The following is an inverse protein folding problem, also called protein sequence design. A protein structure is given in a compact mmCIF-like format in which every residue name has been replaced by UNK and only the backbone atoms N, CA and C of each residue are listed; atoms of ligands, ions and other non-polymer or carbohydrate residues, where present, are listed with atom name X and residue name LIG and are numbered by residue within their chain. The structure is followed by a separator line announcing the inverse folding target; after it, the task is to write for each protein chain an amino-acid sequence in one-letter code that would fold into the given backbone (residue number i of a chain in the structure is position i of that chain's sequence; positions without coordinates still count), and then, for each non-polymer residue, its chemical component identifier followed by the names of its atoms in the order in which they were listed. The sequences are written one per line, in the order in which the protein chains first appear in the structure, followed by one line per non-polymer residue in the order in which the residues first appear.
data_IF_582905161857
#
_entry.id   IF_582905161857
#
_cell.length_a   1.000
_cell.length_b   1.000
_cell.length_c   1.000
_cell.angle_alpha   90.00
_cell.angle_beta   90.00
_cell.angle_gamma   90.00
#
_symmetry.space_group_name_H-M   'P 1'
#
loop_
_entity.id
_entity.type
_entity.pdbx_description
1 polymer ?
#
# COMPACT_ATOMS: atom_id res chain seq x y z
N UNK A 1 15.43 12.62 30.95
CA UNK A 1 14.02 13.56 30.23
C UNK A 1 13.85 14.19 28.87
N UNK A 2 14.19 15.48 29.19
CA UNK A 2 14.54 16.24 27.88
C UNK A 2 14.71 16.22 26.72
N UNK A 3 16.14 15.77 26.67
CA UNK A 3 16.81 14.80 25.46
C UNK A 3 15.55 14.03 24.43
N UNK A 4 14.78 12.74 25.17
CA UNK A 4 14.02 11.96 24.97
C UNK A 4 12.86 12.45 24.11
N UNK A 5 11.96 13.49 24.91
CA UNK A 5 10.99 14.24 24.37
C UNK A 5 11.34 15.01 23.68
N UNK A 6 12.97 15.93 23.28
CA UNK A 6 12.83 16.44 22.08
C UNK A 6 12.93 15.60 20.33
N UNK A 7 13.60 14.72 21.20
CA UNK A 7 13.27 13.34 19.87
C UNK A 7 12.32 13.13 19.57
N UNK A 8 11.23 12.64 20.05
CA UNK A 8 10.00 12.35 19.68
C UNK A 8 9.00 13.49 18.90
N UNK A 9 9.67 14.92 19.80
CA UNK A 9 8.56 15.92 18.99
C UNK A 9 9.40 16.07 17.72
N UNK A 10 10.56 16.30 17.60
CA UNK A 10 11.60 16.02 16.45
C UNK A 10 10.76 14.86 15.01
N UNK A 11 10.47 13.63 15.41
CA UNK A 11 10.13 12.69 14.67
C UNK A 11 8.15 13.36 14.86
N UNK A 12 7.44 13.71 14.97
CA UNK A 12 6.19 14.26 15.23
C UNK A 12 6.28 15.44 14.19
N UNK A 13 7.02 16.45 14.46
CA UNK A 13 7.38 17.88 13.29
C UNK A 13 7.52 16.89 12.01
N UNK A 14 8.47 15.97 11.78
CA UNK A 14 8.82 15.88 10.50
C UNK A 14 7.32 15.25 9.59
N UNK A 15 6.60 14.35 10.37
CA UNK A 15 5.46 13.43 10.27
C UNK A 15 4.04 14.65 9.81
N UNK A 16 4.12 15.40 10.42
CA UNK A 16 3.22 16.11 10.40
C UNK A 16 3.40 17.64 9.08
N UNK A 17 4.80 17.91 8.94
CA UNK A 17 5.22 18.28 7.55
C UNK A 17 5.11 17.19 6.48
N UNK A 18 5.31 16.14 6.69
CA UNK A 18 5.17 15.85 5.19
C UNK A 18 3.70 15.31 5.33
N UNK A 19 2.86 15.61 5.89
CA UNK A 19 1.33 15.10 5.90
C UNK A 19 0.82 16.71 5.13
N UNK A 20 1.57 17.74 5.93
CA UNK A 20 1.37 19.20 5.05
C UNK A 20 1.64 19.36 3.51
N UNK A 21 2.96 18.83 3.24
CA UNK A 21 3.57 18.72 2.27
C UNK A 21 2.34 17.73 1.24
N UNK A 22 1.87 16.48 2.17
CA UNK A 22 0.98 15.77 0.63
C UNK A 22 -0.16 16.44 0.95
N UNK A 23 -0.99 17.18 1.76
CA UNK A 23 -2.37 17.78 1.53
C UNK A 23 -2.13 19.07 0.58
N UNK A 24 -0.74 19.96 0.58
CA UNK A 24 -0.85 21.30 -0.50
C UNK A 24 -0.35 20.27 -2.01
N UNK A 25 0.44 19.52 -1.83
CA UNK A 25 0.26 18.15 -3.62
C UNK A 25 -0.64 17.94 -3.80
N UNK A 26 -1.62 17.44 -2.89
CA UNK A 26 -2.56 17.12 -3.25
C UNK A 26 -3.79 17.85 -4.01
N UNK A 27 -3.85 18.92 -3.11
CA UNK A 27 -4.92 20.33 -4.24
C UNK A 27 -4.10 20.86 -4.71
N UNK A 28 -2.56 20.91 -4.80
CA UNK A 28 -2.47 21.39 -5.80
C UNK A 28 -2.02 20.45 -7.38
N UNK A 29 -1.87 19.36 -6.94
CA UNK A 29 -2.83 18.24 -8.15
C UNK A 29 -4.14 18.56 -8.92
N UNK A 30 -5.27 18.79 -8.28
CA UNK A 30 -6.21 18.89 -7.44
C UNK A 30 -7.12 20.49 -8.92
N UNK A 31 -6.35 21.15 -8.03
CA UNK A 31 -6.01 22.18 -8.98
C UNK A 31 -5.67 22.41 -10.31
N UNK A 32 -4.54 22.08 -10.73
CA UNK A 32 -3.78 21.64 -12.07
C UNK A 32 -4.73 20.79 -12.75
N UNK A 33 -4.94 19.64 -12.21
CA UNK A 33 -6.04 18.73 -13.11
C UNK A 33 -7.53 19.07 -13.57
N UNK A 34 -7.78 20.09 -12.84
CA UNK A 34 -8.79 20.77 -12.85
C UNK A 34 -8.89 21.68 -14.11
N UNK A 35 -7.28 22.32 -14.08
CA UNK A 35 -7.57 23.64 -15.29
C UNK A 35 -6.83 22.76 -16.26
N UNK A 36 -6.19 21.64 -16.41
CA UNK A 36 -5.74 21.67 -17.87
C UNK A 36 -7.06 20.23 -18.26
N UNK A 37 -7.57 19.72 -17.69
CA UNK A 37 -8.21 18.55 -18.71
C UNK A 37 -10.15 18.43 -17.51
N UNK A 38 -10.33 19.96 -17.23
CA UNK A 38 -11.78 19.46 -16.80
C UNK A 38 -12.70 18.96 -17.58
N UNK A 39 -13.57 17.77 -16.65
CA UNK A 39 -14.50 16.71 -16.79
C UNK A 39 -14.63 15.85 -16.30
N UNK A 40 -15.29 14.90 -16.18
CA UNK A 40 -15.59 13.57 -15.77
C UNK A 40 -14.22 12.72 -15.80
N UNK A 41 -13.52 12.87 -16.33
CA UNK A 41 -12.05 12.04 -16.16
C UNK A 41 -11.08 12.52 -15.22
N UNK A 42 -11.00 14.03 -14.68
CA UNK A 42 -10.15 14.23 -13.64
C UNK A 42 -10.98 13.93 -11.98
N UNK A 43 -12.12 14.39 -12.19
CA UNK A 43 -12.79 13.74 -11.02
C UNK A 43 -12.60 12.44 -10.91
N UNK A 44 -12.97 11.64 -11.59
CA UNK A 44 -12.42 10.15 -11.40
C UNK A 44 -10.95 10.38 -11.28
N UNK A 45 -9.63 10.50 -11.77
CA UNK A 45 -8.60 10.48 -11.00
C UNK A 45 -8.16 11.03 -10.13
N UNK A 46 -8.85 12.67 -9.68
CA UNK A 46 -8.97 13.10 -8.10
C UNK A 46 -9.21 11.79 -7.36
N UNK A 47 -10.30 11.86 -7.40
CA UNK A 47 -11.19 10.59 -6.48
C UNK A 47 -10.22 9.26 -6.05
N UNK A 48 -9.21 8.82 -7.49
CA UNK A 48 -8.13 8.19 -7.02
C UNK A 48 -6.99 8.61 -6.79
N UNK A 49 -6.47 9.47 -6.79
CA UNK A 49 -5.29 10.36 -6.28
C UNK A 49 -5.78 10.42 -4.33
N UNK A 50 -6.77 11.27 -4.32
CA UNK A 50 -7.21 11.36 -2.51
C UNK A 50 -7.34 9.92 -1.96
N UNK A 51 -7.99 8.66 -2.76
CA UNK A 51 -8.15 7.38 -2.29
C UNK A 51 -6.74 7.09 -1.75
N UNK A 52 -5.73 7.20 -2.60
CA UNK A 52 -4.54 6.33 -2.65
C UNK A 52 -3.54 7.57 -1.92
N UNK A 53 -3.76 8.52 -1.37
CA UNK A 53 -3.10 9.52 -0.71
C UNK A 53 -1.38 8.60 0.32
N UNK A 54 -2.03 7.93 0.78
CA UNK A 54 -1.09 7.13 1.43
C UNK A 54 0.23 6.98 0.45
N UNK A 55 0.08 6.04 -0.68
CA UNK A 55 1.38 6.33 -1.68
C UNK A 55 1.80 7.08 -1.60
N UNK A 56 1.62 8.25 -1.99
CA UNK A 56 1.86 9.70 -1.95
C UNK A 56 2.63 9.72 -1.00
N UNK A 57 2.36 9.46 0.47
CA UNK A 57 3.04 9.89 1.50
C UNK A 57 4.32 9.33 1.60
N UNK A 58 4.20 8.08 1.95
CA UNK A 58 4.98 6.97 1.28
C UNK A 58 6.61 7.48 0.77
N UNK A 59 5.92 7.86 -0.71
CA UNK A 59 6.77 8.65 -1.41
C UNK A 59 7.42 9.67 -1.36
N UNK A 60 6.81 10.94 -0.48
CA UNK A 60 7.36 11.89 -0.19
C UNK A 60 8.11 11.78 1.24
N UNK A 61 7.55 11.44 2.24
CA UNK A 61 8.72 10.87 3.59
C UNK A 61 9.49 10.15 3.32
N UNK A 62 9.64 8.83 1.98
CA UNK A 62 11.32 8.64 1.48
C UNK A 62 12.09 9.88 1.26
N UNK A 63 11.28 10.61 0.29
CA UNK A 63 11.62 11.96 -0.22
C UNK A 63 12.62 12.61 0.60
N UNK A 64 12.17 13.29 1.51
CA UNK A 64 11.96 13.84 2.95
C UNK A 64 13.57 13.60 3.72
N UNK A 65 13.40 11.94 4.06
CA UNK A 65 14.03 11.38 4.76
C UNK A 65 15.12 11.52 4.24
N UNK A 66 15.65 10.69 2.56
CA UNK A 66 16.52 11.00 2.01
C UNK A 66 17.00 12.71 1.99
N UNK A 67 16.57 13.41 1.61
CA UNK A 67 16.67 14.66 1.75
C UNK A 67 17.11 15.52 3.24
N UNK A 68 16.78 14.97 4.77
CA UNK A 68 17.40 15.23 5.91
C UNK A 68 18.45 14.23 5.97
N UNK A 69 18.51 13.03 5.72
CA UNK A 69 20.04 12.40 5.88
C UNK A 69 21.14 12.77 5.14
N UNK A 70 20.79 13.61 4.26
CA UNK A 70 21.81 14.23 3.27
C UNK A 70 22.32 15.81 3.75
N UNK A 71 20.94 16.67 4.25
CA UNK A 71 21.63 17.80 5.18
C UNK A 71 22.44 17.31 6.69
N UNK A 72 22.27 16.04 7.41
CA UNK A 72 22.92 15.82 8.47
C UNK A 72 24.31 15.13 7.73
N UNK A 73 24.67 14.94 7.15
CA UNK A 73 25.98 14.29 6.38
C UNK A 73 26.62 15.85 5.55
N UNK A 74 25.96 16.72 5.26
CA UNK A 74 26.46 17.87 5.18
C UNK A 74 27.08 18.64 6.50
N UNK A 75 25.95 18.16 7.67
CA UNK A 75 27.20 18.91 8.86
C UNK A 75 25.41 20.22 9.05
N UNK A 76 24.87 20.38 8.37
CA UNK A 76 24.18 21.17 8.63
C UNK A 76 22.75 20.80 10.00
N UNK A 77 22.60 19.72 9.75
CA UNK A 77 21.52 19.32 11.22
C UNK A 77 23.08 18.73 12.20
N UNK A 78 22.86 19.20 13.18
CA UNK A 78 23.94 19.49 14.39
C UNK A 78 23.11 18.32 15.10
N UNK A 79 23.42 17.69 15.52
CA UNK A 79 23.43 16.86 17.17
C UNK A 79 22.29 15.22 17.15
N UNK A 80 22.53 14.58 15.95
CA UNK A 80 22.08 13.44 15.66
C UNK A 80 20.49 13.43 16.03
N UNK A 81 19.68 14.75 15.41
CA UNK A 81 18.35 15.33 15.70
C UNK A 81 17.50 14.79 14.47
N UNK A 82 17.88 13.71 13.43
CA UNK A 82 17.04 13.73 11.84
C UNK A 82 16.13 12.63 12.56
N UNK A 83 16.16 11.85 11.78
CA UNK A 83 15.47 10.49 12.11
C UNK A 83 15.79 9.32 12.16
N UNK A 84 14.66 9.19 13.65
CA UNK A 84 15.31 7.70 14.60
C UNK A 84 14.39 6.56 14.04
N UNK A 85 14.96 6.04 13.79
CA UNK A 85 13.98 4.68 13.20
C UNK A 85 13.29 3.95 14.55
N UNK A 86 13.97 3.75 15.50
CA UNK A 86 13.25 3.50 16.14
C UNK A 86 11.92 4.17 16.66
N UNK A 87 11.91 5.63 17.31
CA UNK A 87 11.04 6.46 17.64
C UNK A 87 9.93 6.16 16.52
N UNK A 88 10.03 6.34 14.86
CA UNK A 88 9.26 6.03 13.78
C UNK A 88 8.60 4.95 13.95
N UNK A 89 9.25 3.68 14.36
CA UNK A 89 9.16 2.53 14.38
C UNK A 89 7.43 2.37 15.43
N UNK A 90 8.01 2.71 16.25
CA UNK A 90 6.62 2.85 17.65
C UNK A 90 6.09 3.91 17.68
N UNK A 91 6.25 5.25 16.68
CA UNK A 91 4.46 5.77 16.43
C UNK A 91 4.29 5.39 15.06
N UNK A 92 4.58 4.88 14.50
CA UNK A 92 3.66 3.80 13.30
C UNK A 92 3.00 2.63 14.17
N UNK A 93 4.29 2.15 14.84
CA UNK A 93 3.52 1.03 16.50
C UNK A 93 2.20 1.15 16.02
N UNK A 94 1.84 2.90 17.45
CA UNK A 94 0.55 3.27 18.05
C UNK A 94 -0.13 3.28 16.69
N UNK A 95 -0.26 4.18 15.53
CA UNK A 95 -0.97 4.45 14.65
C UNK A 95 -1.56 3.33 13.85
N UNK A 96 -1.09 2.66 13.33
CA UNK A 96 -1.44 1.20 13.18
C UNK A 96 -2.22 0.19 13.98
N UNK A 97 -2.11 0.38 15.29
CA UNK A 97 -3.16 -0.09 16.29
C UNK A 97 -4.50 0.53 16.77
N UNK A 98 -4.30 2.08 16.37
CA UNK A 98 -5.35 3.13 16.47
C UNK A 98 -6.29 2.53 15.34
N UNK A 99 -5.45 2.65 14.00
CA UNK A 99 -6.04 2.01 12.54
C UNK A 99 -6.93 1.05 13.06
N UNK A 100 -6.53 0.18 13.14
CA UNK A 100 -7.31 -1.08 13.70
C UNK A 100 -8.53 -1.14 13.97
N UNK A 101 -7.97 -0.58 15.91
CA UNK A 101 -9.54 -0.38 16.68
C UNK A 101 -10.44 0.30 15.96
N UNK A 102 -10.10 1.10 14.96
CA UNK A 102 -10.93 2.51 14.50
C UNK A 102 -11.89 2.07 13.07
N UNK A 103 -11.14 0.75 12.24
CA UNK A 103 -11.06 0.09 11.78
C UNK A 103 -12.75 -0.96 12.17
N UNK A 104 -12.45 -1.78 13.32
CA UNK A 104 -13.21 -2.32 13.55
C UNK A 104 -14.72 -1.96 14.00
N UNK A 105 -14.26 -0.40 14.92
CA UNK A 105 -15.44 0.43 15.64
C UNK A 105 -16.17 0.55 14.39
N UNK A 106 -15.97 1.18 13.04
CA UNK A 106 -17.14 1.69 11.86
C UNK A 106 -17.39 0.66 11.54
N UNK A 107 -17.31 -0.97 11.69
CA UNK A 107 -18.47 -1.88 11.46
C UNK A 107 -19.66 -1.63 11.92
N UNK A 108 -20.74 -1.65 10.57
CA UNK A 108 -22.29 -1.42 10.66
C UNK A 108 -22.95 -2.95 10.73
N UNK A 109 -22.92 -3.27 12.17
CA UNK A 109 -23.88 -4.81 12.54
C UNK A 109 -25.25 -5.15 11.51
N UNK A 110 -25.92 -4.05 11.38
CA UNK A 110 -27.06 -3.77 10.83
C UNK A 110 -27.14 -4.07 9.70
N UNK A 111 -26.17 -3.49 8.76
CA UNK A 111 -25.80 -3.93 7.22
C UNK A 111 -25.41 -5.05 6.82
N UNK A 112 -24.43 -5.67 7.79
CA UNK A 112 -24.32 -7.22 7.29
C UNK A 112 -25.15 -7.98 7.25
N UNK A 113 -25.91 -8.16 8.62
CA UNK A 113 -27.24 -9.10 8.90
C UNK A 113 -27.87 -9.74 7.73
N UNK A 114 -28.76 -9.20 6.33
CA UNK A 114 -29.19 -9.75 5.60
C UNK A 114 -27.95 -10.55 4.42
N UNK A 115 -26.89 -10.23 4.20
CA UNK A 115 -26.23 -10.51 3.34
C UNK A 115 -24.82 -11.49 3.56
N UNK A 116 -24.82 -11.83 5.07
CA UNK A 116 -23.89 -12.39 5.71
C UNK A 116 -23.75 -13.97 5.06
N UNK A 117 -24.99 -15.01 4.58
CA UNK A 117 -24.39 -15.53 4.52
C UNK A 117 -23.79 -15.41 2.72
N UNK A 118 -24.14 -14.67 1.72
CA UNK A 118 -23.26 -14.30 0.46
C UNK A 118 -22.17 -13.93 0.77
N UNK A 119 -21.94 -12.63 2.04
CA UNK A 119 -20.42 -12.45 2.24
C UNK A 119 -19.71 -13.50 2.68
N UNK A 120 -20.13 -14.69 3.20
CA UNK A 120 -19.32 -15.96 3.93
C UNK A 120 -18.86 -16.52 2.62
N UNK A 121 -19.79 -16.82 1.49
CA UNK A 121 -19.39 -17.72 0.49
C UNK A 121 -18.22 -16.73 -0.01
N UNK A 122 -18.30 -15.47 -0.21
CA UNK A 122 -17.39 -14.91 -1.09
C UNK A 122 -16.12 -14.63 -0.62
N UNK A 123 -16.44 -14.44 0.70
CA UNK A 123 -14.63 -13.72 1.52
C UNK A 123 -14.22 -15.90 1.71
N UNK A 124 -15.00 -16.62 1.89
CA UNK A 124 -14.64 -18.03 1.98
C UNK A 124 -13.39 -18.60 0.93
N UNK A 125 -14.54 -18.79 -0.09
CA UNK A 125 -13.79 -19.02 -1.55
C UNK A 125 -12.56 -17.71 -1.87
N UNK A 126 -13.16 -16.76 -1.81
CA UNK A 126 -11.87 -15.25 -2.50
C UNK A 126 -10.72 -15.68 -1.18
N UNK A 127 -10.58 -15.84 -0.12
CA UNK A 127 -9.86 -16.32 0.91
C UNK A 127 -9.01 -17.23 0.64
N UNK A 128 -9.72 -18.73 0.21
CA UNK A 128 -8.83 -19.35 -0.11
C UNK A 128 -8.04 -19.44 -1.11
N UNK A 129 -8.64 -18.98 -2.26
CA UNK A 129 -8.29 -18.51 -3.85
C UNK A 129 -7.04 -17.87 -3.27
N UNK A 130 -7.14 -16.84 -2.34
CA UNK A 130 -5.88 -16.00 -2.04
C UNK A 130 -4.72 -16.47 -1.54
N UNK A 131 -5.13 -17.59 -0.53
CA UNK A 131 -3.89 -17.97 -0.14
C UNK A 131 -3.04 -18.69 -1.48
N UNK A 132 -3.78 -19.52 -2.45
CA UNK A 132 -2.87 -20.24 -3.73
C UNK A 132 -2.45 -19.32 -4.28
N UNK A 133 -2.73 -18.39 -4.28
CA UNK A 133 -2.56 -17.07 -5.14
C UNK A 133 -1.01 -16.51 -4.77
N UNK A 134 -1.41 -16.15 -3.26
CA UNK A 134 -0.12 -15.67 -2.88
C UNK A 134 1.09 -16.60 -2.31
N UNK A 135 0.82 -17.93 -2.04
CA UNK A 135 1.71 -18.76 -2.05
C UNK A 135 2.52 -18.62 -3.22
N UNK A 136 1.77 -18.59 -4.32
CA UNK A 136 2.24 -19.01 -5.77
C UNK A 136 3.53 -17.80 -6.43
N UNK A 137 3.13 -16.90 -5.75
CA UNK A 137 3.59 -15.35 -6.07
C UNK A 137 5.13 -15.25 -4.88
N UNK A 138 4.71 -15.52 -3.37
CA UNK A 138 6.04 -15.39 -2.37
C UNK A 138 6.83 -16.00 -2.58
N UNK A 139 6.72 -17.17 -2.61
CA UNK A 139 7.79 -18.28 -3.09
C UNK A 139 8.54 -17.94 -3.87
N UNK A 140 8.05 -17.05 -5.10
CA UNK A 140 9.14 -17.23 -6.14
C UNK A 140 9.83 -16.02 -5.97
N UNK A 141 9.19 -14.84 -5.23
CA UNK A 141 9.51 -13.14 -4.93
C UNK A 141 10.38 -13.32 -3.70
N UNK A 142 10.13 -13.91 -2.85
CA UNK A 142 10.78 -13.73 -1.20
C UNK A 142 10.57 -15.20 -0.50
N UNK A 143 12.06 -15.52 -0.93
CA UNK A 143 12.13 -17.44 -0.38
C UNK A 143 12.35 -17.22 0.91
N UNK A 144 13.12 -16.32 1.08
CA UNK A 144 13.90 -15.91 2.77
C UNK A 144 13.04 -15.51 3.61
N UNK A 145 12.20 -14.68 3.28
CA UNK A 145 11.11 -13.78 3.89
C UNK A 145 9.80 -14.31 4.17
N UNK A 146 9.55 -15.18 3.72
CA UNK A 146 8.35 -16.16 2.98
C UNK A 146 7.20 -15.73 4.08
N UNK A 147 6.98 -16.33 5.22
CA UNK A 147 6.29 -16.05 6.18
C UNK A 147 5.83 -14.51 5.82
N UNK A 148 7.13 -13.65 6.45
CA UNK A 148 6.39 -12.49 6.68
C UNK A 148 5.77 -11.76 5.49
N UNK A 149 6.15 -12.15 4.24
CA UNK A 149 5.59 -11.19 3.11
C UNK A 149 4.14 -11.97 3.02
N UNK A 150 3.89 -13.37 3.16
CA UNK A 150 2.91 -13.94 2.82
C UNK A 150 1.79 -13.76 4.20
N UNK A 151 2.10 -13.40 5.13
CA UNK A 151 0.68 -12.55 6.07
C UNK A 151 0.75 -11.10 5.88
N UNK A 152 1.30 -10.66 5.13
CA UNK A 152 1.41 -9.49 4.75
C UNK A 152 0.47 -9.17 3.78
N UNK A 153 0.93 -9.87 2.82
CA UNK A 153 0.22 -9.42 1.62
C UNK A 153 -0.69 -10.00 1.30
N UNK A 154 -1.98 -11.71 2.15
CA UNK A 154 -2.98 -12.09 2.78
C UNK A 154 -3.50 -11.04 3.51
N UNK A 155 -3.25 -10.91 4.38
CA UNK A 155 -3.77 -9.30 5.12
C UNK A 155 -4.21 -8.60 4.40
N UNK A 156 -3.67 -8.11 3.70
CA UNK A 156 -3.57 -6.60 2.35
C UNK A 156 -4.84 -7.03 1.41
N UNK A 157 -4.69 -8.18 0.57
CA UNK A 157 -5.62 -8.35 -0.24
C UNK A 157 -7.17 -9.34 0.07
N UNK A 158 -6.93 -9.33 0.98
CA UNK A 158 -8.49 -9.92 2.11
C UNK A 158 -8.83 -8.70 3.06
N UNK A 159 -8.33 -7.75 2.91
CA UNK A 159 -8.76 -6.64 3.97
C UNK A 159 -8.47 -5.41 3.28
N UNK A 160 -7.20 -4.24 3.99
CA UNK A 160 -6.48 -3.03 4.18
C UNK A 160 -4.42 -3.50 4.68
N UNK A 161 -4.43 -2.88 4.13
CA UNK A 161 -2.80 -2.29 4.29
C UNK A 161 -2.88 -2.54 6.10
N UNK A 162 -3.70 -1.86 6.70
CA UNK A 162 -3.39 -1.97 7.86
C UNK A 162 -3.61 -3.51 8.26
N UNK A 163 -4.20 -4.45 8.13
CA UNK A 163 -5.09 -5.79 8.20
C UNK A 163 -3.48 -6.47 7.97
N UNK A 164 -3.04 -6.35 6.68
CA UNK A 164 -1.89 -7.07 6.29
C UNK A 164 -0.72 -6.45 7.55
N UNK A 165 -0.42 -5.36 8.09
CA UNK A 165 0.61 -5.02 8.95
C UNK A 165 0.44 -5.68 10.44
N UNK A 166 -1.16 -6.19 10.79
CA UNK A 166 -1.74 -6.45 11.81
C UNK A 166 -1.07 -7.96 12.23
N UNK A 167 -1.46 -8.58 10.86
CA UNK A 167 -0.63 -10.15 10.88
C UNK A 167 0.67 -10.08 10.75
N UNK A 168 1.01 -9.01 10.13
CA UNK A 168 2.94 -9.24 10.11
C UNK A 168 3.43 -8.89 11.61
N UNK A 169 2.80 -8.01 12.29
CA UNK A 169 3.43 -8.11 13.44
C UNK A 169 3.01 -9.25 14.70
N UNK A 170 2.61 -10.17 14.16
CA UNK A 170 2.40 -11.86 14.91
C UNK A 170 3.30 -12.71 14.19
N UNK A 171 4.24 -12.22 13.45
CA UNK A 171 5.57 -12.63 13.16
C UNK A 171 6.82 -11.76 12.68
N UNK A 172 6.60 -10.52 12.91
CA UNK A 172 7.73 -9.24 12.85
C UNK A 172 7.07 -8.42 13.70
N UNK A 173 7.32 -8.78 15.28
CA UNK A 173 6.73 -7.19 15.40
C UNK A 173 7.44 -6.05 15.87
N UNK A 174 8.57 -6.46 14.96
CA UNK A 174 9.63 -4.72 14.66
C UNK A 174 9.77 -4.49 13.60
N UNK A 175 9.35 -4.84 12.61
CA UNK A 175 8.96 -4.49 11.45
C UNK A 175 10.78 -4.39 10.67
N UNK A 176 10.99 -5.92 11.00
CA UNK A 176 13.01 -5.75 10.90
C UNK A 176 12.98 -6.22 9.55
N UNK A 177 12.09 -7.16 9.07
CA UNK A 177 11.87 -7.44 7.68
C UNK A 177 11.66 -6.20 6.32
N UNK A 178 11.89 -6.71 5.01
CA UNK A 178 11.06 -5.89 4.10
C UNK A 178 9.90 -6.01 3.79
N UNK A 179 8.93 -6.65 4.96
CA UNK A 179 7.30 -7.24 4.08
C UNK A 179 6.63 -5.49 3.89
N UNK A 180 6.86 -5.10 5.75
CA UNK A 180 5.85 -3.83 5.72
C UNK A 180 6.79 -2.51 4.65
N UNK A 181 7.58 -2.38 3.93
CA UNK A 181 7.58 -1.39 3.27
C UNK A 181 7.47 -1.89 2.02
N UNK A 182 7.72 -3.20 1.60
CA UNK A 182 7.23 -3.97 0.17
C UNK A 182 5.85 -3.74 -0.34
N UNK A 183 4.97 -3.75 1.17
CA UNK A 183 3.64 -3.70 0.96
C UNK A 183 2.87 -2.42 0.54
N UNK A 184 3.55 -1.65 1.38
CA UNK A 184 3.74 -0.05 1.02
C UNK A 184 4.12 0.48 -0.44
N UNK A 185 5.13 0.11 -1.06
CA UNK A 185 5.81 0.80 -1.72
C UNK A 185 5.01 0.12 -3.13
N UNK A 186 4.79 -1.35 -2.68
CA UNK A 186 3.74 -2.28 -3.74
C UNK A 186 2.60 -1.57 -4.18
N UNK A 187 1.54 -1.05 -3.17
CA UNK A 187 0.73 -0.44 -3.23
C UNK A 187 0.59 0.60 -3.76
N UNK A 188 1.95 1.56 -3.58
CA UNK A 188 1.62 2.80 -4.42
C UNK A 188 2.00 3.01 -5.92
N UNK A 189 3.10 1.77 -6.31
CA UNK A 189 3.10 0.96 -7.64
C UNK A 189 1.83 0.32 -8.46
N UNK A 190 1.02 -0.35 -7.44
CA UNK A 190 -0.28 -0.86 -7.79
C UNK A 190 -1.62 0.26 -7.94
N UNK A 191 -0.69 1.11 -7.87
CA UNK A 191 -2.40 2.23 -8.10
C UNK A 191 -2.08 2.48 -9.94
N UNK A 192 -1.04 2.61 -10.36
CA UNK A 192 -0.90 2.75 -11.52
C UNK A 192 -1.39 1.81 -12.46
N UNK A 193 -1.02 0.66 -11.99
CA UNK A 193 -1.61 -0.69 -12.63
C UNK A 193 -3.70 -0.98 -12.51
N UNK A 194 -3.96 -0.16 -11.37
CA UNK A 194 -5.05 -0.16 -10.72
C UNK A 194 -6.16 1.02 -11.70
N UNK A 195 -5.77 1.80 -12.22
CA UNK A 195 -6.48 3.03 -13.52
C UNK A 195 -7.30 1.91 -14.34
N UNK A 196 -6.45 1.29 -14.65
CA UNK A 196 -7.35 0.24 -15.89
C UNK A 196 -8.79 -0.39 -15.47
N UNK A 197 -8.75 -0.93 -13.87
CA UNK A 197 -9.45 -1.39 -13.20
C UNK A 197 -10.96 -0.84 -12.72
N UNK A 198 -10.34 0.09 -12.67
CA UNK A 198 -10.72 1.63 -11.81
C UNK A 198 -12.06 1.72 -13.27
N UNK A 199 -11.44 2.03 -14.11
CA UNK A 199 -12.26 2.68 -15.53
C UNK A 199 -13.31 1.58 -15.75
N UNK A 200 -12.88 0.53 -15.84
CA UNK A 200 -13.62 -0.55 -15.87
C UNK A 200 -15.28 -0.93 -14.98
N UNK A 201 -14.45 -0.04 -13.65
CA UNK A 201 -15.40 -1.04 -12.78
C UNK A 201 -16.33 0.07 -12.56
N UNK A 202 -16.54 1.21 -13.55
CA UNK A 202 -18.53 1.66 -13.53
C UNK A 202 -19.09 0.91 -14.84
N UNK A 203 -18.50 0.12 -15.31
CA UNK A 203 -19.36 -0.50 -16.42
C UNK A 203 -20.38 -1.13 -16.06
N UNK A 204 -21.01 -2.20 -14.83
CA UNK A 204 -21.74 -2.54 -14.41
C UNK A 204 -22.85 -2.00 -14.26
N UNK A 205 -22.26 -0.89 -13.10
CA UNK A 205 -23.56 0.55 -13.09
C UNK A 205 -24.23 0.61 -14.10
N UNK A 206 -23.70 1.12 -14.79
CA UNK A 206 -24.08 1.49 -16.82
C UNK A 206 -24.98 0.54 -17.21
N UNK A 207 -24.35 -0.67 -17.06
CA UNK A 207 -25.23 -1.65 -17.50
C UNK A 207 -26.91 -1.80 -17.10
N UNK A 208 -26.69 -1.77 -15.53
CA UNK A 208 -27.34 -1.85 -14.83
C UNK A 208 -28.22 -0.64 -15.26
N UNK A 209 -28.15 0.55 -15.07
CA UNK A 209 -28.95 1.54 -15.50
C UNK A 209 -29.33 1.69 -17.04
N UNK A 210 -28.66 1.45 -17.91
CA UNK A 210 -29.54 1.31 -19.12
C UNK A 210 -30.04 0.04 -19.18
N UNK A 211 -30.95 -0.83 -18.62
CA UNK A 211 -31.46 -2.27 -18.60
C UNK A 211 -30.38 -3.37 -19.38
N UNK A 212 -29.47 -2.99 -20.08
CA UNK A 212 -28.61 -3.80 -20.94
C UNK A 212 -27.49 -4.63 -20.17
N UNK A 213 -27.71 -6.06 -19.92
CA UNK A 213 -27.07 -7.22 -19.42
C UNK A 213 -25.44 -7.46 -20.23
N UNK A 214 -25.49 -7.03 -21.43
CA UNK A 214 -24.15 -7.21 -21.76
C UNK A 214 -22.67 -6.79 -21.40
N UNK A 215 -22.79 -5.28 -20.63
CA UNK A 215 -22.16 -4.58 -19.82
C UNK A 215 -21.71 -5.75 -18.95
N UNK A 216 -22.34 -6.73 -18.10
CA UNK A 216 -21.66 -7.87 -17.00
C UNK A 216 -20.60 -8.47 -17.88
N UNK A 217 -21.25 -8.87 -19.26
CA UNK A 217 -20.26 -10.21 -20.33
C UNK A 217 -18.90 -9.01 -20.63
N UNK A 218 -19.46 -7.95 -20.48
CA UNK A 218 -18.16 -7.26 -21.29
C UNK A 218 -16.91 -6.57 -20.28
N UNK A 219 -17.30 -6.46 -18.89
CA UNK A 219 -16.66 -5.99 -17.95
C UNK A 219 -15.88 -7.22 -17.16
N UNK A 220 -16.79 -8.60 -17.60
CA UNK A 220 -15.69 -9.86 -16.84
C UNK A 220 -14.52 -10.34 -18.28
N UNK A 221 -14.96 -10.05 -19.47
CA UNK A 221 -14.00 -10.19 -20.74
C UNK A 221 -12.64 -9.05 -20.35
N UNK A 222 -13.25 -8.17 -20.34
CA UNK A 222 -12.05 -6.83 -19.82
C UNK A 222 -11.03 -7.14 -19.04
N UNK A 223 -12.12 -7.94 -18.05
CA UNK A 223 -10.87 -7.82 -16.27
C UNK A 223 -10.16 -9.12 -17.17
N UNK A 224 -10.53 -10.05 -17.31
CA UNK A 224 -9.72 -11.22 -17.44
C UNK A 224 -8.76 -11.24 -18.78
N UNK A 225 -9.21 -10.47 -19.75
CA UNK A 225 -7.68 -9.78 -20.92
C UNK A 225 -6.97 -9.40 -20.00
N UNK A 226 -7.34 -7.95 -19.18
CA UNK A 226 -6.31 -7.57 -18.25
C UNK A 226 -5.23 -8.21 -17.24
N UNK A 227 -6.14 -8.94 -17.26
CA UNK A 227 -4.95 -10.01 -15.95
C UNK A 227 -4.54 -10.62 -16.83
N UNK A 228 -4.86 -11.49 -18.31
CA UNK A 228 -3.99 -12.34 -19.18
C UNK A 228 -2.61 -11.19 -19.08
N UNK A 229 -2.89 -10.12 -19.75
CA UNK A 229 -1.74 -9.00 -20.08
C UNK A 229 -1.15 -8.54 -19.09
N UNK A 230 -1.32 -8.64 -17.57
CA UNK A 230 -0.38 -8.73 -16.20
C UNK A 230 0.25 -9.92 -16.07
N UNK A 231 -0.80 -11.02 -16.34
CA UNK A 231 0.37 -12.67 -16.02
C UNK A 231 1.71 -12.43 -16.83
N UNK A 232 1.07 -12.23 -18.10
CA UNK A 232 1.72 -12.12 -19.55
C UNK A 232 3.09 -11.64 -19.58
N UNK A 233 2.88 -10.09 -18.81
CA UNK A 233 4.00 -9.39 -18.86
C UNK A 233 5.00 -9.71 -17.48
N UNK A 234 4.28 -10.48 -16.54
CA UNK A 234 4.98 -11.08 -15.20
C UNK A 234 5.37 -12.22 -15.73
N UNK A 235 5.51 -13.32 -16.59
CA UNK A 235 5.99 -14.70 -16.52
C UNK A 235 6.91 -14.21 -17.85
N UNK A 236 6.69 -13.03 -18.42
CA UNK A 236 7.86 -13.06 -19.25
C UNK A 236 9.38 -12.53 -18.67
N UNK A 237 10.45 -13.91 -19.11
CA UNK A 237 11.55 -14.06 -18.16
C UNK A 237 12.41 -12.74 -17.93
N UNK A 238 12.11 -12.05 -19.32
CA UNK A 238 13.52 -10.81 -19.03
C UNK A 238 12.72 -10.02 -18.01
N UNK A 239 11.57 -9.48 -17.87
CA UNK A 239 10.78 -8.57 -16.76
C UNK A 239 10.80 -9.21 -15.92
N UNK A 240 10.15 -10.46 -15.56
CA UNK A 240 10.48 -11.01 -13.93
C UNK A 240 12.08 -10.73 -13.36
N UNK A 241 12.81 -11.17 -14.35
CA UNK A 241 14.31 -11.14 -14.05
C UNK A 241 14.51 -9.67 -13.57
N UNK A 242 14.25 -8.52 -13.84
CA UNK A 242 14.48 -7.50 -14.41
C UNK A 242 13.87 -6.97 -13.15
N UNK A 243 12.77 -6.74 -12.78
CA UNK A 243 11.51 -6.52 -11.33
C UNK A 243 12.17 -7.53 -10.01
N UNK A 244 12.78 -8.01 -10.62
CA UNK A 244 13.26 -9.01 -9.15
C UNK A 244 15.00 -9.21 -8.52
N UNK A 245 15.45 -8.25 -9.45
CA UNK A 245 17.15 -8.21 -9.50
C UNK A 245 17.54 -7.60 -8.10
N UNK A 246 16.22 -5.99 -7.67
CA UNK A 246 16.83 -5.86 -6.27
C UNK A 246 16.51 -5.94 -4.93
N UNK A 247 15.04 -6.79 -5.48
CA UNK A 247 15.27 -7.85 -4.27
C UNK A 247 15.60 -8.81 -3.71
N UNK A 248 16.16 -9.57 -4.69
CA UNK A 248 17.44 -10.56 -4.43
C UNK A 248 18.34 -10.16 -3.71
N UNK A 249 19.04 -8.60 -4.00
CA UNK A 249 20.49 -8.04 -3.62
C UNK A 249 20.11 -7.42 -2.37
N UNK A 250 18.95 -6.88 -1.68
CA UNK A 250 18.61 -6.33 -0.47
C UNK A 250 18.35 -7.32 0.29
N UNK A 251 18.01 -8.68 -0.24
CA UNK A 251 17.61 -9.61 0.80
C UNK A 251 19.52 -10.69 1.59
N UNK A 252 20.52 -10.54 0.49
CA UNK A 252 22.10 -10.68 1.03
C UNK A 252 22.61 -9.71 1.84
N UNK A 253 21.93 -8.05 1.69
CA UNK A 253 22.56 -7.09 2.75
C UNK A 253 22.55 -7.44 3.79
N UNK A 254 20.61 -7.47 4.16
CA UNK A 254 20.14 -7.43 5.39
C UNK A 254 20.86 -8.48 6.44
N UNK A 255 20.58 -9.77 5.96
CA UNK A 255 21.14 -11.22 6.39
C UNK A 255 22.86 -11.07 6.51
N UNK A 256 23.45 -10.42 6.07
CA UNK A 256 24.99 -10.08 6.33
C UNK A 256 25.23 -9.13 7.51
N UNK A 257 24.27 -8.18 7.75
CA UNK A 257 23.84 -7.23 8.56
C UNK A 257 23.27 -7.65 9.83
N UNK A 258 22.31 -8.87 9.93
CA UNK A 258 21.87 -9.31 11.22
C UNK A 258 22.92 -10.70 11.75
N UNK A 259 23.85 -10.61 11.11
CA UNK A 259 25.19 -11.14 11.53
C UNK A 259 26.43 -10.66 12.40
N UNK A 260 26.15 -9.57 12.10
CA UNK A 260 27.14 -8.29 12.77
C UNK A 260 26.74 -7.79 14.37
#
# INVERSE_FOLDING_TARGET
MARSIDKATTQLMLIGGIYIVLLLGLEGLTWLLNTLVPGKLSANMLKLFWGFHFGFGALIGTLVGKFVRKMEDKGWVKGNKGTNNYLLQHIGGTAIDFMIAASIAAINVRVLGPYIVPILIVTTIGGVVTIGYIWFFVKRVWPKTFVEHFVTLFGTHTGTLATGMALLRGVDPQFRTSAASDAIYGSGIGLLMGVPLIAMASLPATGYELGNPNYYWITLLLIIGYLAVILFIWFNPWTFKFLTRHTRGSEEKEATASQK
#
